data_IF_114201866927
#
_entry.id   IF_114201866927
#
_cell.length_a   1.000
_cell.length_b   1.000
_cell.length_c   1.000
_cell.angle_alpha   90.00
_cell.angle_beta   90.00
_cell.angle_gamma   90.00
#
_symmetry.space_group_name_H-M   'P 1'
#
loop_
_entity.id
_entity.type
_entity.pdbx_description
1 polymer ?
#
# COMPACT_ATOMS: atom_id res chain seq x y z
N UNK A 1 -3.10 6.85 -6.61
CA UNK A 1 -4.03 7.49 -5.25
C UNK A 1 -2.83 7.15 -4.04
N UNK A 2 -2.15 7.16 -3.28
CA UNK A 2 -1.44 7.41 -2.42
C UNK A 2 -0.61 8.62 -2.03
N UNK A 3 -0.16 9.53 -3.17
CA UNK A 3 0.10 10.55 -3.54
C UNK A 3 -1.11 11.65 -2.90
N UNK A 4 -2.43 11.37 -3.80
CA UNK A 4 -3.46 12.25 -3.55
C UNK A 4 -3.44 12.38 -2.14
N UNK A 5 -3.63 11.33 -1.26
CA UNK A 5 -3.52 10.86 0.27
C UNK A 5 -2.68 11.85 0.92
N UNK A 6 -1.54 11.31 0.65
CA UNK A 6 -0.44 12.12 1.08
C UNK A 6 -0.82 14.05 0.58
N UNK A 7 -1.29 14.19 -0.46
CA UNK A 7 -1.36 15.69 -0.29
C UNK A 7 -2.50 16.09 0.60
N UNK A 8 -3.46 15.42 0.74
CA UNK A 8 -4.75 15.76 1.74
C UNK A 8 -3.85 15.67 2.86
N UNK A 9 -3.40 14.95 3.75
CA UNK A 9 -2.91 14.89 5.09
C UNK A 9 -1.79 16.37 5.44
N UNK A 10 -1.36 16.99 3.42
CA UNK A 10 -0.50 17.68 4.03
C UNK A 10 -1.12 19.31 3.90
N UNK A 11 -2.15 19.19 3.83
CA UNK A 11 -3.06 20.50 3.43
C UNK A 11 -3.70 20.50 5.03
N UNK A 12 -4.46 19.39 5.30
CA UNK A 12 -5.32 19.26 6.09
C UNK A 12 -4.46 18.76 7.77
N UNK A 13 -3.92 19.22 8.03
CA UNK A 13 -3.00 18.93 9.77
C UNK A 13 -3.81 18.09 10.45
N UNK A 14 -5.16 18.35 10.63
CA UNK A 14 -6.30 17.97 11.48
C UNK A 14 -5.94 15.86 11.53
N UNK A 15 -6.18 15.47 9.99
CA UNK A 15 -6.26 14.34 9.98
C UNK A 15 -4.62 13.25 9.64
N UNK A 16 -3.77 13.74 10.09
CA UNK A 16 -2.29 13.31 10.80
C UNK A 16 -2.90 12.77 11.76
N UNK A 17 -3.52 12.75 12.91
CA UNK A 17 -4.64 11.81 13.64
C UNK A 17 -4.33 10.07 13.39
N UNK A 18 -5.31 10.24 11.49
CA UNK A 18 -5.37 9.23 11.31
C UNK A 18 -4.00 7.97 11.09
N UNK A 19 -3.05 8.90 11.10
CA UNK A 19 -1.67 8.37 10.66
C UNK A 19 -0.93 7.79 12.07
N UNK A 20 -1.50 8.67 13.43
CA UNK A 20 -0.47 8.16 14.69
C UNK A 20 -1.74 7.94 15.36
N UNK A 21 -2.92 6.96 15.36
CA UNK A 21 -3.76 6.50 16.73
C UNK A 21 -2.94 6.10 17.81
N UNK A 22 -2.45 7.10 18.68
CA UNK A 22 -1.93 6.50 19.77
C UNK A 22 -2.70 5.93 21.11
N UNK A 23 -3.95 5.54 20.16
CA UNK A 23 -5.04 4.55 21.18
C UNK A 23 -5.51 3.29 20.53
N UNK A 24 -4.48 3.03 19.56
CA UNK A 24 -5.16 2.02 18.93
C UNK A 24 -4.77 0.45 19.44
N UNK A 25 -4.43 0.45 20.69
CA UNK A 25 -4.19 -1.13 22.07
C UNK A 25 -5.53 -1.82 21.99
N UNK A 26 -6.21 -1.29 22.34
CA UNK A 26 -7.52 -1.88 22.54
C UNK A 26 -8.92 -2.14 22.07
N UNK A 27 -9.51 -0.98 20.46
CA UNK A 27 -9.95 -1.18 19.97
C UNK A 27 -9.68 -2.06 18.37
N UNK A 28 -9.85 -3.09 18.43
CA UNK A 28 -9.97 -4.09 16.93
C UNK A 28 -11.13 -3.16 15.98
N UNK A 29 -11.49 -2.93 16.10
CA UNK A 29 -13.23 -2.01 15.58
C UNK A 29 -13.07 -0.90 14.56
N UNK A 30 -12.36 -0.91 13.76
CA UNK A 30 -12.87 0.94 13.41
C UNK A 30 -14.22 1.24 13.23
N UNK A 31 -13.87 2.50 13.98
CA UNK A 31 -15.52 3.16 13.78
C UNK A 31 -15.89 3.63 12.15
N UNK A 32 -15.27 3.45 11.41
CA UNK A 32 -15.86 3.71 10.36
C UNK A 32 -17.20 3.30 9.64
N UNK A 33 -17.72 3.97 9.25
CA UNK A 33 -19.23 3.02 8.76
C UNK A 33 -18.98 3.23 6.92
N UNK A 34 -18.70 2.59 5.98
CA UNK A 34 -18.85 2.24 4.41
C UNK A 34 -19.99 2.43 4.13
N UNK A 35 -21.50 2.24 4.76
CA UNK A 35 -22.55 2.17 4.04
C UNK A 35 -22.87 3.95 4.13
N UNK A 36 -22.50 4.69 5.39
CA UNK A 36 -23.20 5.62 5.32
C UNK A 36 -23.04 6.57 4.22
N UNK A 37 -23.67 7.76 3.76
CA UNK A 37 -23.98 8.39 2.37
C UNK A 37 -23.30 9.59 3.10
N UNK A 38 -23.38 10.32 4.30
CA UNK A 38 -23.07 11.44 4.74
C UNK A 38 -21.25 11.30 5.31
N UNK A 39 -20.45 12.10 4.57
CA UNK A 39 -19.09 11.60 4.45
C UNK A 39 -18.47 12.40 6.33
N UNK A 40 -19.57 13.70 7.28
CA UNK A 40 -19.33 13.87 8.43
C UNK A 40 -19.99 12.62 9.28
N UNK A 41 -20.75 11.80 8.75
CA UNK A 41 -21.01 11.22 9.78
C UNK A 41 -20.72 8.97 9.61
N UNK A 42 -19.57 9.11 8.89
CA UNK A 42 -19.06 8.42 8.65
C UNK A 42 -17.92 7.55 9.47
N UNK A 43 -17.85 8.39 10.64
CA UNK A 43 -16.65 8.35 11.58
C UNK A 43 -15.20 7.98 11.16
N UNK A 44 -15.06 8.76 10.01
CA UNK A 44 -13.41 8.25 9.50
C UNK A 44 -12.34 9.12 10.21
N UNK A 45 -12.86 10.12 10.84
CA UNK A 45 -11.88 10.86 12.02
C UNK A 45 -11.35 10.50 13.20
N UNK A 46 -11.74 9.22 13.53
CA UNK A 46 -11.65 8.05 14.55
C UNK A 46 -11.30 7.14 14.34
N UNK A 47 -10.89 6.70 12.77
CA UNK A 47 -10.80 5.66 12.36
C UNK A 47 -9.19 5.81 12.28
N UNK A 48 -8.59 4.72 11.73
CA UNK A 48 -7.26 4.84 11.27
C UNK A 48 -6.86 4.04 9.83
N UNK A 49 -5.79 4.73 9.46
CA UNK A 49 -5.80 4.50 7.68
C UNK A 49 -4.47 3.11 7.62
N UNK A 50 -5.12 1.66 8.32
CA UNK A 50 -4.55 0.76 8.28
C UNK A 50 -4.34 0.41 6.90
N UNK A 51 -4.62 0.56 5.73
CA UNK A 51 -5.11 0.42 4.35
C UNK A 51 -3.84 0.78 3.73
N UNK A 52 -3.26 1.55 3.70
CA UNK A 52 -2.05 2.50 3.35
C UNK A 52 -0.71 1.79 3.96
N UNK A 53 -0.58 0.94 5.67
CA UNK A 53 0.20 0.11 6.01
C UNK A 53 0.33 -0.99 5.22
N UNK A 54 -0.77 -1.43 5.10
CA UNK A 54 -1.40 -2.78 4.08
C UNK A 54 -0.42 -2.72 3.15
N UNK A 55 -0.67 -1.75 2.47
CA UNK A 55 -0.18 -1.06 0.97
C UNK A 55 1.57 -1.01 0.91
N UNK A 56 2.16 -1.01 2.10
CA UNK A 56 3.44 -1.05 1.87
C UNK A 56 4.13 -2.87 1.58
N UNK A 57 3.48 -3.65 1.93
CA UNK A 57 3.57 -4.74 1.02
C UNK A 57 3.30 -5.41 0.15
N UNK A 58 3.07 -3.97 -0.50
CA UNK A 58 2.51 -4.51 -2.11
C UNK A 58 3.89 -4.71 -3.21
N UNK A 59 3.34 -5.79 -4.09
CA UNK A 59 4.01 -6.86 -5.34
C UNK A 59 5.09 -5.39 -5.99
N UNK A 60 4.48 -4.29 -6.16
CA UNK A 60 5.42 -3.42 -7.05
C UNK A 60 6.05 -2.18 -5.99
N UNK A 61 7.18 -2.49 -6.25
CA UNK A 61 8.39 -1.71 -4.87
C UNK A 61 8.21 -0.62 -4.43
N UNK A 62 7.73 0.33 -6.45
CA UNK A 62 7.20 1.60 -6.40
C UNK A 62 5.98 2.17 -5.88
N UNK A 63 4.78 1.03 -5.77
CA UNK A 63 3.87 1.27 -4.67
C UNK A 63 4.51 1.08 -3.04
N UNK A 64 5.07 0.10 -3.21
CA UNK A 64 5.24 -0.04 -1.01
C UNK A 64 6.34 1.70 -1.05
N UNK A 65 7.37 1.37 -2.10
CA UNK A 65 7.95 2.82 -1.25
C UNK A 65 7.16 4.31 -1.36
N UNK A 66 5.77 4.34 -2.26
CA UNK A 66 5.13 5.52 -1.99
C UNK A 66 4.45 5.36 -0.78
N UNK A 67 3.33 4.40 -0.38
CA UNK A 67 2.85 3.84 1.13
C UNK A 67 4.15 4.05 2.32
N UNK A 68 5.34 4.06 2.08
CA UNK A 68 6.23 4.42 3.04
C UNK A 68 6.32 5.77 4.05
N UNK A 69 5.70 6.51 3.04
CA UNK A 69 5.35 7.65 3.64
C UNK A 69 4.69 7.99 4.95
N UNK A 70 3.99 7.19 5.62
CA UNK A 70 3.30 6.67 6.77
C UNK A 70 4.41 6.55 7.11
N UNK A 71 5.33 6.03 7.68
CA UNK A 71 6.49 5.70 8.40
C UNK A 71 7.37 6.79 8.45
N UNK A 72 7.68 7.55 7.83
CA UNK A 72 8.31 8.61 7.36
C UNK A 72 8.14 10.06 7.91
N UNK A 73 8.67 11.19 7.87
CA UNK A 73 8.50 12.60 7.72
C UNK A 73 7.63 12.77 6.59
N UNK A 74 6.55 13.35 7.10
CA UNK A 74 5.96 13.76 5.72
C UNK A 74 6.61 15.11 5.18
N UNK A 75 6.76 14.87 3.21
CA UNK A 75 7.50 16.06 2.44
C UNK A 75 6.54 17.39 2.99
N UNK A 76 7.64 18.46 2.79
CA UNK A 76 7.02 19.75 2.77
C UNK A 76 6.65 20.25 1.57
N UNK A 77 6.34 19.36 0.12
CA UNK A 77 5.84 19.49 -1.19
C UNK A 77 5.02 18.41 -1.41
N UNK A 78 4.03 19.20 -1.98
CA UNK A 78 2.92 18.16 -2.60
C UNK A 78 2.93 17.47 -3.72
N UNK A 79 2.93 16.56 -3.71
CA UNK A 79 3.51 15.77 -5.27
C UNK A 79 2.26 15.95 -6.34
N UNK A 80 2.69 16.05 -7.62
CA UNK A 80 2.36 15.90 -8.62
C UNK A 80 1.36 15.02 -8.88
N UNK A 81 0.04 15.04 -9.34
CA UNK A 81 -0.80 13.88 -9.69
C UNK A 81 -0.91 13.66 -11.21
N UNK A 82 -0.47 14.36 -12.07
CA UNK A 82 -0.56 14.17 -13.67
C UNK A 82 0.18 13.50 -14.16
N UNK A 83 1.85 13.49 -13.23
CA UNK A 83 1.99 11.68 -14.21
C UNK A 83 2.02 10.78 -13.91
N UNK A 84 1.45 10.75 -12.62
CA UNK A 84 0.80 9.56 -11.88
C UNK A 84 -0.48 8.91 -12.75
N UNK A 85 -1.52 9.97 -12.81
CA UNK A 85 -2.45 9.80 -13.69
C UNK A 85 -2.74 9.06 -14.89
N UNK A 86 -1.72 9.50 -15.95
CA UNK A 86 -1.39 8.89 -17.08
C UNK A 86 -0.47 7.28 -16.99
N UNK A 87 -0.16 7.13 -15.88
CA UNK A 87 0.92 5.73 -15.48
C UNK A 87 -0.47 4.71 -15.73
N UNK A 88 0.06 4.00 -16.53
CA UNK A 88 -0.73 2.15 -16.75
C UNK A 88 -0.18 1.01 -16.74
N UNK A 89 -0.32 -0.19 -16.52
CA UNK A 89 -0.34 -1.30 -16.02
C UNK A 89 0.75 -1.72 -17.15
N UNK A 90 0.65 -1.23 -18.55
CA UNK A 90 1.54 -1.70 -19.84
C UNK A 90 3.23 -0.74 -19.54
N UNK A 91 2.55 0.27 -18.89
CA UNK A 91 4.12 1.08 -18.27
C UNK A 91 4.85 0.47 -17.50
N UNK A 92 4.35 -0.23 -16.41
CA UNK A 92 5.32 -0.81 -15.18
C UNK A 92 5.86 -1.77 -15.84
N UNK A 93 5.61 -2.57 -16.89
CA UNK A 93 6.01 -4.11 -17.64
C UNK A 93 7.60 -3.74 -18.42
N UNK A 94 6.89 -2.15 -19.09
CA UNK A 94 7.69 -2.03 -20.22
C UNK A 94 9.05 -1.49 -19.72
N UNK A 95 8.67 -0.70 -18.22
CA UNK A 95 9.64 -0.40 -17.51
C UNK A 95 10.87 -1.20 -16.86
N UNK A 96 10.28 -2.11 -16.22
CA UNK A 96 10.77 -3.58 -15.93
C UNK A 96 11.47 -3.82 -17.31
N UNK A 97 11.05 -4.26 -17.86
CA UNK A 97 11.97 -4.47 -19.58
C UNK A 97 12.67 -3.98 -19.49
N UNK A 98 13.01 -2.81 -19.41
CA UNK A 98 14.30 -1.60 -19.76
C UNK A 98 14.81 -1.03 -18.44
N UNK A 99 14.69 -1.60 -17.75
CA UNK A 99 15.51 -1.91 -16.05
C UNK A 99 16.20 -3.03 -16.82
N UNK A 100 17.54 -2.40 -16.05
CA UNK A 100 18.86 -2.94 -16.54
C UNK A 100 19.07 -3.63 -15.30
N UNK A 101 18.85 -4.83 -14.64
CA UNK A 101 19.13 -5.73 -13.64
C UNK A 101 20.74 -5.42 -13.46
N UNK A 102 21.05 -5.06 -12.59
CA UNK A 102 22.56 -4.73 -12.18
C UNK A 102 23.08 -5.72 -11.13
N UNK A 103 22.05 -6.45 -10.33
CA UNK A 103 22.12 -8.09 -10.12
C UNK A 103 21.71 -9.40 -10.07
N UNK A 104 22.29 -9.82 -10.23
CA UNK A 104 21.49 -11.19 -10.47
C UNK A 104 21.28 -12.01 -8.90
N UNK A 105 20.64 -12.32 -8.02
CA UNK A 105 20.62 -12.70 -6.85
C UNK A 105 19.89 -13.95 -7.35
N UNK A 106 20.92 -15.31 -7.57
CA UNK A 106 20.26 -16.52 -7.73
C UNK A 106 19.43 -16.93 -6.31
N UNK A 107 18.22 -17.67 -6.46
CA UNK A 107 18.11 -18.38 -5.02
C UNK A 107 19.35 -19.92 -4.92
N UNK A 108 19.97 -19.43 -3.90
CA UNK A 108 20.75 -20.99 -3.49
C UNK A 108 19.61 -22.27 -3.10
N UNK A 109 18.88 -22.08 -2.66
CA UNK A 109 18.02 -23.18 -2.41
C UNK A 109 17.33 -23.87 -3.91
N UNK A 110 17.45 -25.11 -4.00
CA UNK A 110 16.90 -25.72 -5.34
C UNK A 110 15.50 -26.49 -4.81
N UNK A 111 15.20 -25.84 -5.54
CA UNK A 111 13.31 -26.35 -5.53
C UNK A 111 13.30 -28.21 -5.67
N UNK A 112 12.87 -28.45 -4.66
CA UNK A 112 12.55 -29.98 -4.47
C UNK A 112 11.70 -30.41 -5.83
N UNK A 113 11.15 -29.58 -6.40
CA UNK A 113 10.16 -29.99 -7.42
C UNK A 113 9.65 -28.22 -7.87
N UNK A 114 9.15 -28.34 -9.15
CA UNK A 114 9.36 -27.46 -10.19
C UNK A 114 7.42 -26.75 -9.49
N UNK A 115 6.68 -27.53 -9.04
CA UNK A 115 5.09 -27.69 -8.51
C UNK A 115 4.80 -27.10 -7.23
N UNK A 116 4.48 -26.37 -6.84
CA UNK A 116 3.98 -25.85 -5.56
C UNK A 116 3.96 -26.52 -4.80
N UNK A 117 4.55 -26.04 -3.38
CA UNK A 117 4.70 -27.41 -2.83
C UNK A 117 3.06 -27.39 -2.35
N UNK A 118 2.71 -28.66 -2.53
CA UNK A 118 0.92 -29.25 -2.24
C UNK A 118 1.01 -28.63 -0.47
N UNK A 119 1.62 -28.51 0.23
CA UNK A 119 1.36 -28.37 1.73
C UNK A 119 2.06 -27.17 2.13
N UNK A 120 1.72 -25.76 1.27
CA UNK A 120 1.88 -24.68 1.94
C UNK A 120 0.68 -23.70 2.22
N UNK A 121 0.41 -22.77 3.02
CA UNK A 121 -0.66 -21.60 3.10
C UNK A 121 -0.88 -21.48 1.96
N UNK A 122 -0.26 -21.10 1.03
CA UNK A 122 -0.72 -20.63 -0.64
C UNK A 122 -2.11 -21.57 -1.50
N UNK A 123 -1.82 -22.67 -1.34
CA UNK A 123 -2.52 -23.62 -1.62
C UNK A 123 -3.80 -23.87 -1.50
N UNK A 124 -4.13 -23.56 0.25
CA UNK A 124 -5.23 -23.13 0.90
C UNK A 124 -6.24 -22.16 0.40
N UNK A 125 -5.65 -20.78 -0.70
CA UNK A 125 -6.65 -19.90 -0.29
C UNK A 125 -6.46 -19.70 -2.42
N UNK A 126 -5.33 -20.21 -2.95
CA UNK A 126 -5.53 -20.34 -3.80
C UNK A 126 -5.45 -21.60 -5.38
N UNK A 127 -6.60 -21.71 -5.60
CA UNK A 127 -6.77 -23.10 -7.10
C UNK A 127 -6.45 -22.12 -7.95
N UNK A 128 -4.60 -22.55 -8.73
CA UNK A 128 -4.21 -21.92 -9.92
C UNK A 128 -4.84 -23.68 -10.58
N UNK A 129 -5.54 -23.18 -11.51
CA UNK A 129 -6.48 -23.93 -12.71
C UNK A 129 -5.02 -24.19 -13.75
#
# INVERSE_FOLDING_TARGET
MIQFVCNLLLRHTGLQKLIRASHAADELSDPYNPTETDPVKSEAMNSSLWEITLLQKHVVPEVANAARFINSSLPVMEFDLAPLLDRKECNIFDDELQSKAKQFALNYERPTNLALPKNQFVTKYWDLI
#
